data_IF_211157120675
#
_entry.id   IF_211157120675
#
_cell.length_a   1.000
_cell.length_b   1.000
_cell.length_c   1.000
_cell.angle_alpha   90.00
_cell.angle_beta   90.00
_cell.angle_gamma   90.00
#
_symmetry.space_group_name_H-M   'P 1'
#
loop_
_entity.id
_entity.type
_entity.pdbx_description
1 polymer ?
#
# COMPACT_ATOMS: atom_id res chain seq x y z
N UNK A 1 -5.81 -12.19 -17.99
CA UNK A 1 -4.87 -11.27 -18.40
C UNK A 1 -4.13 -11.09 -17.30
N UNK A 2 -3.09 -11.38 -17.72
CA UNK A 2 -2.13 -11.05 -16.42
C UNK A 2 -1.74 -9.59 -16.67
N UNK A 3 -1.37 -8.92 -15.51
CA UNK A 3 -0.92 -7.46 -15.40
C UNK A 3 -0.27 -7.02 -14.29
N UNK A 4 0.12 -5.88 -14.27
CA UNK A 4 1.08 -5.21 -13.02
C UNK A 4 0.14 -3.53 -12.66
N UNK A 5 0.27 -3.50 -11.35
CA UNK A 5 -0.41 -1.81 -11.22
C UNK A 5 0.97 -1.38 -10.55
N UNK A 6 1.46 -0.29 -10.94
CA UNK A 6 2.15 0.50 -10.34
C UNK A 6 1.31 2.24 -9.64
N UNK A 7 1.68 2.46 -8.00
CA UNK A 7 1.26 3.53 -7.44
C UNK A 7 2.45 4.20 -7.01
N UNK A 8 2.42 5.65 -6.38
CA UNK A 8 3.45 6.56 -5.79
C UNK A 8 2.64 7.59 -5.27
N UNK A 9 3.46 8.27 -4.19
CA UNK A 9 2.99 9.60 -3.81
C UNK A 9 1.75 9.46 -3.62
N UNK A 10 1.16 8.74 -2.88
CA UNK A 10 0.00 8.64 -2.06
C UNK A 10 0.16 9.54 -0.61
N UNK A 11 0.97 9.70 0.24
CA UNK A 11 0.95 10.39 1.40
C UNK A 11 -0.03 10.00 2.32
N UNK A 12 -0.25 8.66 2.65
CA UNK A 12 -1.50 8.45 3.22
C UNK A 12 -0.97 8.84 5.11
N UNK A 13 -1.92 9.33 5.43
CA UNK A 13 -1.64 10.17 7.32
C UNK A 13 -3.13 9.96 7.58
N UNK A 14 -3.23 10.53 8.86
CA UNK A 14 -4.47 10.02 9.77
C UNK A 14 -5.13 11.39 9.54
N UNK A 15 -4.56 12.45 8.74
CA UNK A 15 -4.89 13.81 8.24
C UNK A 15 -5.58 13.96 7.32
N UNK A 16 -5.56 12.95 6.32
CA UNK A 16 -6.58 12.67 5.20
C UNK A 16 -7.02 11.30 4.83
N UNK A 17 -7.79 10.67 5.43
CA UNK A 17 -9.04 9.45 5.50
C UNK A 17 -9.47 8.89 4.51
N UNK A 18 -9.39 10.14 3.59
CA UNK A 18 -10.23 9.60 2.00
C UNK A 18 -9.71 9.43 1.03
N UNK A 19 -7.66 9.66 1.25
CA UNK A 19 -6.63 8.58 0.53
C UNK A 19 -6.54 7.37 1.17
N UNK A 20 -6.35 6.93 2.11
CA UNK A 20 -6.56 5.69 2.58
C UNK A 20 -7.75 4.89 2.60
N UNK A 21 -9.16 5.54 2.69
CA UNK A 21 -10.07 4.66 1.74
C UNK A 21 -10.44 4.53 0.50
N UNK A 22 -9.49 5.08 -0.55
CA UNK A 22 -9.23 5.28 -1.73
C UNK A 22 -8.36 3.80 -1.86
N UNK A 23 -7.45 3.68 -1.21
CA UNK A 23 -5.98 2.71 -1.15
C UNK A 23 -6.64 1.38 -0.31
N UNK A 24 -7.52 1.28 0.73
CA UNK A 24 -8.16 0.05 1.01
C UNK A 24 -8.87 -0.26 0.11
N UNK A 25 -9.90 0.51 -0.92
CA UNK A 25 -10.43 -0.28 -1.74
C UNK A 25 -9.71 -0.58 -3.12
N UNK A 26 -8.72 -0.11 -3.71
CA UNK A 26 -7.78 -0.88 -4.77
C UNK A 26 -7.33 -2.05 -4.06
N UNK A 27 -6.76 -1.63 -2.57
CA UNK A 27 -5.93 -2.94 -2.35
C UNK A 27 -7.01 -4.42 -2.05
N UNK A 28 -7.83 -4.11 -1.64
CA UNK A 28 -9.27 -5.39 -2.00
C UNK A 28 -9.81 -5.66 -3.13
N UNK A 29 -9.99 -4.84 -4.19
CA UNK A 29 -10.80 -5.12 -4.99
C UNK A 29 -10.03 -5.16 -6.31
N UNK A 30 -9.07 -4.75 -6.51
CA UNK A 30 -8.14 -4.77 -7.80
C UNK A 30 -6.54 -5.18 -7.54
N UNK A 31 -5.78 -4.58 -6.92
CA UNK A 31 -4.43 -5.55 -6.08
C UNK A 31 -4.38 -6.80 -6.17
N UNK A 32 -5.75 -7.78 -6.09
CA UNK A 32 -5.39 -8.53 -5.59
C UNK A 32 -5.34 -9.85 -7.20
N UNK A 33 -5.63 -9.12 -8.01
CA UNK A 33 -6.32 -9.54 -9.39
C UNK A 33 -4.78 -9.29 -10.63
N UNK A 34 -3.74 -8.83 -9.45
CA UNK A 34 -2.26 -8.08 -10.24
C UNK A 34 -1.63 -9.82 -10.30
N UNK A 35 -0.66 -9.85 -11.09
CA UNK A 35 0.63 -10.56 -10.91
C UNK A 35 1.73 -9.86 -9.38
N UNK A 36 1.86 -8.62 -10.17
CA UNK A 36 2.88 -7.72 -9.17
C UNK A 36 2.02 -6.25 -9.09
N UNK A 37 2.04 -5.92 -8.24
CA UNK A 37 2.00 -4.38 -7.41
C UNK A 37 3.47 -3.95 -7.07
N UNK A 38 3.39 -2.75 -7.91
CA UNK A 38 4.95 -1.34 -7.51
C UNK A 38 4.38 -0.43 -6.69
N UNK A 39 4.58 -0.27 -5.74
CA UNK A 39 4.80 0.96 -4.71
C UNK A 39 6.66 1.74 -4.66
N UNK A 40 6.10 3.15 -5.80
CA UNK A 40 7.09 3.50 -5.96
C UNK A 40 7.55 4.91 -5.23
N UNK A 41 7.81 5.23 -4.27
CA UNK A 41 7.99 5.49 -2.85
C UNK A 41 6.68 6.21 -2.71
N UNK A 42 6.84 7.28 -1.80
CA UNK A 42 5.79 8.19 -0.97
C UNK A 42 4.38 7.39 -0.53
N UNK A 43 4.56 6.43 -0.48
CA UNK A 43 3.50 5.74 0.64
C UNK A 43 2.98 6.76 1.70
N UNK A 44 3.78 7.02 2.56
CA UNK A 44 2.89 7.58 4.09
C UNK A 44 3.78 8.93 3.28
N UNK A 45 2.73 10.24 4.47
CA UNK A 45 3.29 11.29 4.54
C UNK A 45 4.49 11.66 4.69
N UNK A 46 5.01 10.92 5.60
CA UNK A 46 6.30 11.10 6.26
C UNK A 46 6.63 9.29 7.03
N UNK A 47 8.14 8.66 7.43
CA UNK A 47 8.16 7.85 7.55
C UNK A 47 9.18 8.02 8.86
N UNK A 48 9.46 7.99 10.07
CA UNK A 48 10.33 8.00 10.79
C UNK A 48 11.17 6.63 11.15
N UNK A 49 10.62 5.79 10.96
CA UNK A 49 11.20 4.41 11.17
C UNK A 49 9.97 2.92 11.44
N UNK A 50 10.82 1.71 11.27
CA UNK A 50 9.54 1.29 11.37
C UNK A 50 9.34 0.56 12.82
N UNK A 51 9.87 1.32 14.03
CA UNK A 51 9.56 1.49 15.64
C UNK A 51 8.32 2.07 15.53
N UNK A 52 7.74 2.76 14.69
CA UNK A 52 6.47 3.79 14.86
C UNK A 52 5.66 2.94 14.61
N UNK A 53 4.51 3.39 15.91
CA UNK A 53 3.17 2.60 16.14
C UNK A 53 2.14 3.81 16.02
N UNK A 54 1.57 3.25 14.73
CA UNK A 54 -0.07 4.02 14.56
C UNK A 54 -0.74 3.16 13.95
N UNK A 55 -2.02 3.57 13.92
CA UNK A 55 -3.20 2.59 13.78
C UNK A 55 -3.38 2.53 12.15
N UNK A 56 -3.22 3.30 11.37
CA UNK A 56 -2.95 3.64 9.70
C UNK A 56 -2.03 2.84 9.17
N UNK A 57 -0.35 3.17 10.16
CA UNK A 57 0.72 1.82 9.51
C UNK A 57 0.34 0.62 9.59
N UNK A 58 -0.40 0.41 10.90
CA UNK A 58 -0.76 -1.23 10.87
C UNK A 58 -1.73 -1.82 9.68
N UNK A 59 -2.39 -0.65 9.54
CA UNK A 59 -3.51 -1.50 8.50
C UNK A 59 -3.24 -1.11 7.31
N UNK A 60 -2.41 0.00 6.79
CA UNK A 60 -1.02 -0.31 5.57
C UNK A 60 -0.87 -1.53 5.21
N UNK A 61 0.28 -1.95 6.28
CA UNK A 61 1.00 -3.05 6.39
C UNK A 61 0.44 -4.40 6.40
N UNK A 62 -1.14 -4.55 6.55
CA UNK A 62 -2.07 -5.42 6.89
C UNK A 62 -2.71 -5.85 5.65
N UNK A 63 -2.81 -4.42 4.88
CA UNK A 63 -3.30 -4.65 3.22
C UNK A 63 -2.47 -5.38 2.72
N UNK A 64 -1.39 -4.62 2.85
CA UNK A 64 0.05 -5.28 1.84
C UNK A 64 0.51 -6.60 1.86
N UNK A 65 0.38 -7.09 3.07
CA UNK A 65 0.33 -8.71 3.57
C UNK A 65 -0.53 -9.01 3.13
N UNK A 66 -1.43 -8.91 3.14
CA UNK A 66 -3.00 -9.73 2.75
C UNK A 66 -3.25 -10.12 1.19
N UNK A 67 -2.62 -9.09 0.08
CA UNK A 67 -2.54 -9.26 -1.11
C UNK A 67 -1.30 -9.77 -1.14
N UNK A 68 0.28 -9.68 -0.73
CA UNK A 68 1.06 -10.56 -0.98
C UNK A 68 1.04 -12.00 -0.31
N UNK A 69 0.28 -12.74 0.46
CA UNK A 69 -0.25 -14.01 0.55
C UNK A 69 -1.29 -14.65 0.03
N UNK A 70 -1.73 -13.72 -0.88
CA UNK A 70 -2.47 -14.14 -2.15
C UNK A 70 -1.92 -14.43 -3.51
N UNK A 71 -0.39 -14.22 -3.30
CA UNK A 71 0.21 -14.67 -4.62
C UNK A 71 0.41 -13.57 -5.47
N UNK A 72 0.24 -12.18 -4.69
CA UNK A 72 0.53 -11.04 -5.68
C UNK A 72 1.72 -10.74 -5.51
N UNK A 73 3.18 -10.73 -6.52
CA UNK A 73 4.61 -9.75 -5.77
C UNK A 73 4.26 -8.38 -5.54
N UNK A 74 4.49 -8.29 -4.40
CA UNK A 74 4.50 -6.66 -4.07
C UNK A 74 6.05 -6.42 -4.06
N UNK A 75 6.58 -4.84 -4.42
CA UNK A 75 7.68 -4.14 -4.71
C UNK A 75 7.60 -3.01 -4.09
N UNK A 76 8.74 -2.69 -3.27
CA UNK A 76 8.61 -1.04 -2.67
C UNK A 76 9.96 -0.61 -3.07
N UNK A 77 10.20 0.75 -3.46
CA UNK A 77 11.32 1.43 -3.64
C UNK A 77 11.47 2.45 -2.99
N UNK A 78 12.42 2.75 -2.26
CA UNK A 78 12.32 3.75 -1.06
C UNK A 78 13.50 4.99 -1.73
N UNK A 79 13.31 5.64 -1.52
CA UNK A 79 13.48 7.05 -2.24
C UNK A 79 15.03 7.34 -1.15
#
# INVERSE_FOLDING_TARGET
MKHSYFISDLHLSETQPELTALFVDFMQNLAPQAERLYILGDLFDFWIGDDEQSTLIQQVKDLIKSVSEQGVQCYFSAR
#
